data_IF_361825051770
#
_entry.id   IF_361825051770
#
_cell.length_a   1.000
_cell.length_b   1.000
_cell.length_c   1.000
_cell.angle_alpha   90.00
_cell.angle_beta   90.00
_cell.angle_gamma   90.00
#
_symmetry.space_group_name_H-M   'P 1'
#
loop_
_entity.id
_entity.type
_entity.pdbx_description
1 polymer ?
#
# COMPACT_ATOMS: atom_id res chain seq x y z
N UNK A 1 12.46 -26.72 -14.89
CA UNK A 1 11.33 -26.90 -13.70
C UNK A 1 10.58 -25.57 -14.20
N UNK A 2 9.27 -25.67 -14.62
CA UNK A 2 7.77 -24.66 -14.25
C UNK A 2 7.42 -24.16 -13.15
N UNK A 3 7.26 -22.75 -13.76
CA UNK A 3 6.41 -22.43 -13.17
C UNK A 3 5.16 -22.93 -12.30
N UNK A 4 4.84 -23.40 -13.16
CA UNK A 4 3.70 -24.76 -12.11
C UNK A 4 4.10 -25.24 -10.53
N UNK A 5 5.46 -25.89 -10.46
CA UNK A 5 5.91 -26.38 -9.30
C UNK A 5 5.49 -25.49 -8.44
N UNK A 6 5.74 -23.93 -8.41
CA UNK A 6 5.01 -23.12 -7.25
C UNK A 6 4.25 -23.09 -6.73
N UNK A 7 2.98 -23.07 -7.70
CA UNK A 7 1.24 -23.52 -6.86
C UNK A 7 1.43 -24.81 -6.26
N UNK A 8 1.60 -25.95 -6.24
CA UNK A 8 2.17 -26.65 -5.54
C UNK A 8 2.84 -26.50 -4.28
N UNK A 9 4.22 -26.21 -3.95
CA UNK A 9 5.08 -25.52 -3.38
C UNK A 9 4.57 -24.71 -2.48
N UNK A 10 3.88 -23.66 -2.88
CA UNK A 10 3.80 -22.51 -2.08
C UNK A 10 2.28 -22.31 -2.55
N UNK A 11 1.18 -23.08 -2.41
CA UNK A 11 -0.04 -23.27 -2.23
C UNK A 11 -0.95 -21.82 -1.76
N UNK A 12 -0.76 -21.97 -0.63
CA UNK A 12 -0.84 -20.56 0.42
C UNK A 12 -0.95 -19.22 -0.07
N UNK A 13 0.07 -19.18 -0.88
CA UNK A 13 0.73 -18.15 -1.89
C UNK A 13 0.45 -17.86 -3.13
N UNK A 14 0.48 -18.65 -3.99
CA UNK A 14 0.42 -19.16 -5.37
C UNK A 14 -0.90 -19.78 -5.52
N UNK A 15 -2.05 -18.82 -5.97
CA UNK A 15 -3.42 -19.90 -6.67
C UNK A 15 -3.35 -20.37 -8.27
N UNK A 16 -4.11 -21.54 -8.21
CA UNK A 16 -4.56 -22.15 -9.65
C UNK A 16 -5.16 -20.93 -10.43
N UNK A 17 -5.03 -20.76 -11.36
CA UNK A 17 -5.24 -19.98 -12.64
C UNK A 17 -6.70 -20.15 -12.51
N UNK A 18 -7.34 -18.37 -12.67
CA UNK A 18 -8.88 -18.83 -12.63
C UNK A 18 -9.67 -17.97 -13.42
N UNK A 19 -10.89 -18.19 -14.41
CA UNK A 19 -10.83 -17.79 -15.67
C UNK A 19 -12.34 -16.62 -14.92
N UNK A 20 -12.22 -15.44 -15.20
CA UNK A 20 -13.01 -14.61 -14.71
C UNK A 20 -13.66 -13.40 -16.01
N UNK A 21 -14.48 -12.90 -15.93
CA UNK A 21 -15.33 -12.00 -16.71
C UNK A 21 -15.02 -10.49 -16.38
N UNK A 22 -14.37 -9.87 -17.52
CA UNK A 22 -14.36 -8.45 -17.09
C UNK A 22 -15.39 -7.75 -18.56
N UNK A 23 -16.24 -7.04 -17.71
CA UNK A 23 -17.59 -6.55 -19.21
C UNK A 23 -17.98 -7.90 -19.76
N UNK A 24 -17.37 -7.73 -21.66
CA UNK A 24 -17.47 -9.24 -22.15
C UNK A 24 -16.83 -9.94 -22.71
N UNK A 25 -14.95 -9.15 -21.96
CA UNK A 25 -14.23 -10.37 -22.23
C UNK A 25 -14.01 -11.55 -21.53
N UNK A 26 -12.82 -12.30 -22.06
CA UNK A 26 -12.77 -13.50 -20.95
C UNK A 26 -11.25 -13.51 -20.35
N UNK A 27 -10.70 -13.79 -19.32
CA UNK A 27 -9.00 -13.43 -19.10
C UNK A 27 -8.77 -14.43 -17.87
N UNK A 28 -7.72 -15.20 -18.31
CA UNK A 28 -7.17 -16.28 -17.01
C UNK A 28 -6.40 -15.20 -16.23
N UNK A 29 -7.12 -15.21 -14.71
CA UNK A 29 -6.42 -14.35 -13.94
C UNK A 29 -5.10 -15.54 -13.13
N UNK A 30 -4.01 -15.01 -12.80
CA UNK A 30 -3.25 -15.84 -11.78
C UNK A 30 -3.42 -14.66 -10.75
N UNK A 31 -3.27 -15.54 -9.66
CA UNK A 31 -3.55 -15.06 -8.22
C UNK A 31 -2.28 -15.20 -7.28
N UNK A 32 -1.48 -14.25 -6.79
CA UNK A 32 -0.98 -14.46 -5.25
C UNK A 32 -1.35 -13.27 -4.56
N UNK A 33 -1.18 -14.36 -3.34
CA UNK A 33 -1.31 -13.00 -2.26
C UNK A 33 -0.13 -13.64 -0.97
N UNK A 34 -0.04 -12.52 -0.28
CA UNK A 34 0.61 -12.58 0.87
C UNK A 34 0.30 -11.54 1.86
N UNK A 35 0.05 -12.93 3.32
CA UNK A 35 -1.01 -12.19 4.13
C UNK A 35 0.39 -10.80 5.28
N UNK A 36 1.45 -10.39 4.77
CA UNK A 36 1.82 -9.54 5.40
C UNK A 36 3.23 -9.63 4.48
N UNK A 37 4.42 -8.61 5.09
CA UNK A 37 5.67 -8.11 4.65
C UNK A 37 6.48 -9.63 4.70
N UNK A 38 6.71 -10.26 6.35
CA UNK A 38 7.16 -11.48 6.44
C UNK A 38 6.79 -12.16 5.49
N UNK A 39 5.95 -12.65 5.14
CA UNK A 39 4.74 -13.66 4.30
C UNK A 39 5.80 -14.09 2.69
N UNK A 40 5.77 -12.15 2.56
CA UNK A 40 6.48 -11.94 1.11
C UNK A 40 8.05 -12.15 1.00
N UNK A 41 8.11 -11.79 1.78
CA UNK A 41 10.22 -12.37 2.25
C UNK A 41 10.60 -13.15 2.74
N UNK A 42 9.93 -14.32 3.12
CA UNK A 42 9.86 -15.62 3.24
C UNK A 42 10.07 -16.42 1.85
N UNK A 43 8.82 -16.01 0.89
CA UNK A 43 8.34 -16.85 -0.09
C UNK A 43 9.36 -16.42 -1.69
N UNK A 44 9.93 -14.87 -1.36
CA UNK A 44 11.15 -14.25 -1.78
C UNK A 44 12.68 -15.22 -1.94
N UNK A 45 12.75 -15.61 -0.60
CA UNK A 45 14.09 -16.46 0.30
C UNK A 45 14.18 -17.45 -0.46
N UNK A 46 13.38 -18.25 -0.73
CA UNK A 46 13.16 -19.43 -0.70
C UNK A 46 13.20 -19.77 -2.00
N UNK A 47 13.67 -18.85 -2.77
CA UNK A 47 14.07 -19.08 -4.15
C UNK A 47 12.92 -19.83 -5.23
N UNK A 48 11.56 -19.33 -4.99
CA UNK A 48 10.62 -19.79 -6.42
C UNK A 48 11.29 -19.49 -7.63
N UNK A 49 10.41 -20.72 -8.18
CA UNK A 49 10.92 -21.54 -9.83
C UNK A 49 10.69 -20.00 -10.69
N UNK A 50 11.13 -19.88 -11.31
CA UNK A 50 11.40 -18.46 -12.39
C UNK A 50 10.71 -19.39 -13.33
N UNK A 51 10.12 -18.28 -14.13
CA UNK A 51 9.05 -19.01 -15.28
C UNK A 51 10.28 -18.26 -16.88
N UNK A 52 11.65 -19.14 -16.58
CA UNK A 52 12.72 -18.45 -17.73
C UNK A 52 12.19 -19.09 -19.12
N UNK A 53 10.97 -19.30 -18.99
CA UNK A 53 10.27 -20.26 -20.55
C UNK A 53 10.17 -18.95 -21.16
N UNK A 54 9.11 -17.88 -20.25
CA UNK A 54 8.57 -16.45 -20.62
C UNK A 54 9.62 -15.41 -20.63
N UNK A 55 9.96 -14.98 -19.16
CA UNK A 55 11.09 -14.30 -19.12
C UNK A 55 12.48 -14.88 -19.25
N UNK A 56 12.93 -14.12 -19.96
CA UNK A 56 14.28 -14.14 -20.41
C UNK A 56 15.49 -13.10 -20.11
N UNK A 57 14.80 -12.23 -19.65
CA UNK A 57 15.66 -11.03 -19.19
C UNK A 57 14.76 -10.72 -17.85
N UNK A 58 15.38 -10.34 -16.47
CA UNK A 58 14.48 -10.41 -15.54
C UNK A 58 15.43 -8.68 -14.76
N UNK A 59 13.96 -7.86 -15.43
CA UNK A 59 14.13 -6.46 -14.76
C UNK A 59 14.15 -6.42 -13.48
N UNK A 60 13.31 -7.65 -12.61
CA UNK A 60 13.76 -7.43 -11.47
C UNK A 60 15.14 -7.71 -10.72
N UNK A 61 15.79 -7.89 -11.23
CA UNK A 61 17.61 -7.96 -11.19
C UNK A 61 18.25 -7.01 -11.70
N UNK A 62 17.62 -7.14 -12.94
CA UNK A 62 18.96 -6.76 -13.60
C UNK A 62 18.61 -5.01 -14.32
N UNK A 63 17.47 -4.35 -13.69
CA UNK A 63 16.80 -3.47 -14.29
C UNK A 63 18.00 -2.59 -13.17
N UNK A 64 18.26 -1.47 -13.99
CA UNK A 64 19.40 -0.21 -13.35
C UNK A 64 18.82 0.75 -12.47
N UNK A 65 19.69 1.03 -11.41
CA UNK A 65 18.79 2.01 -10.22
C UNK A 65 18.39 3.28 -10.71
N UNK A 66 18.06 3.73 -11.36
CA UNK A 66 17.65 4.86 -12.08
C UNK A 66 15.77 4.14 -11.97
N UNK A 67 16.04 3.18 -12.99
CA UNK A 67 14.58 2.49 -12.97
C UNK A 67 14.47 1.75 -11.81
N UNK A 68 14.82 0.65 -11.70
CA UNK A 68 13.82 -0.41 -10.24
C UNK A 68 14.88 0.06 -9.01
N UNK A 69 15.70 1.24 -9.07
CA UNK A 69 16.18 1.68 -7.71
C UNK A 69 16.93 0.40 -7.15
N UNK A 70 17.42 0.52 -5.80
CA UNK A 70 17.78 -0.29 -4.75
C UNK A 70 18.15 -1.70 -6.11
N UNK A 71 19.40 -2.52 -5.53
CA UNK A 71 19.54 -4.25 -6.03
C UNK A 71 18.41 -5.29 -5.57
N UNK A 72 18.07 -5.98 -5.82
CA UNK A 72 17.06 -6.77 -5.68
C UNK A 72 17.52 -7.54 -4.48
N UNK A 73 18.61 -8.17 -3.68
CA UNK A 73 18.92 -8.69 -2.35
C UNK A 73 19.08 -7.83 -1.49
N UNK A 74 18.95 -6.27 -1.68
CA UNK A 74 18.58 -5.39 -0.79
C UNK A 74 17.14 -5.14 -0.58
N UNK A 75 16.62 -4.94 -1.35
CA UNK A 75 15.30 -4.96 -1.65
C UNK A 75 14.68 -5.67 -0.62
N UNK A 76 14.78 -7.08 -0.88
CA UNK A 76 14.25 -8.46 -0.62
C UNK A 76 14.54 -8.14 1.13
N UNK A 77 16.02 -7.68 1.74
CA UNK A 77 16.55 -7.65 3.08
C UNK A 77 15.02 -5.89 3.39
N UNK A 78 14.80 -5.34 3.60
CA UNK A 78 14.05 -4.09 3.11
C UNK A 78 12.95 -4.37 3.82
N UNK A 79 12.42 -5.35 3.03
CA UNK A 79 10.75 -5.56 3.31
C UNK A 79 10.99 -6.16 5.07
N UNK A 80 11.48 -6.45 5.44
CA UNK A 80 11.82 -7.42 6.91
C UNK A 80 12.80 -6.27 7.95
N UNK A 81 13.68 -5.35 7.51
CA UNK A 81 14.37 -4.26 7.72
C UNK A 81 13.65 -3.59 9.47
N UNK A 82 14.52 -3.11 10.29
CA UNK A 82 14.18 -2.06 11.67
C UNK A 82 14.03 -0.90 10.55
N UNK A 83 15.36 -0.92 10.12
CA UNK A 83 15.88 0.81 9.99
C UNK A 83 15.97 0.93 8.53
N UNK A 84 15.21 2.19 8.21
CA UNK A 84 15.17 2.84 6.76
C UNK A 84 15.64 4.60 6.76
N UNK A 85 17.16 4.62 6.48
CA UNK A 85 17.46 6.39 6.27
C UNK A 85 15.69 6.84 5.80
N UNK A 86 15.21 6.96 4.71
CA UNK A 86 13.92 7.22 4.73
C UNK A 86 13.04 7.86 5.38
N UNK A 87 12.72 6.53 6.56
CA UNK A 87 11.62 6.57 6.73
C UNK A 87 11.33 7.90 8.23
N UNK A 88 12.37 8.15 8.54
CA UNK A 88 12.27 9.29 9.06
C UNK A 88 12.01 11.06 8.51
N UNK A 89 12.48 10.95 7.39
CA UNK A 89 11.77 12.35 6.47
C UNK A 89 10.63 11.72 6.06
N UNK A 90 10.28 10.47 5.84
CA UNK A 90 8.77 10.27 5.15
C UNK A 90 7.83 10.49 6.45
N UNK A 91 8.41 10.03 7.96
CA UNK A 91 7.52 10.22 8.95
C UNK A 91 7.23 11.38 9.09
N UNK A 92 8.18 12.96 9.40
CA UNK A 92 8.20 14.35 8.66
C UNK A 92 7.48 15.48 7.87
N UNK A 93 7.71 14.45 6.61
CA UNK A 93 6.76 15.38 5.78
C UNK A 93 5.24 14.82 5.78
N UNK A 94 5.05 13.60 6.95
CA UNK A 94 3.46 13.43 7.45
C UNK A 94 3.24 13.91 8.53
N UNK A 95 3.95 14.42 9.09
CA UNK A 95 4.16 15.36 10.60
C UNK A 95 2.50 16.20 10.71
N UNK A 96 1.85 15.87 11.48
CA UNK A 96 1.16 16.82 12.05
C UNK A 96 -0.11 17.55 10.65
N UNK A 97 -0.76 16.98 9.26
CA UNK A 97 -2.05 17.23 8.55
C UNK A 97 -3.23 16.72 9.83
N UNK A 98 -3.39 17.92 10.32
CA UNK A 98 -5.15 18.32 11.07
C UNK A 98 -6.08 18.32 10.29
N UNK A 99 -5.88 17.87 8.95
CA UNK A 99 -6.80 18.01 7.86
C UNK A 99 -8.14 17.72 7.48
N UNK A 100 -8.41 16.60 8.55
CA UNK A 100 -9.97 16.22 8.82
C UNK A 100 -10.94 17.36 8.94
N UNK A 101 -11.98 17.77 8.12
CA UNK A 101 -13.06 18.95 8.04
C UNK A 101 -13.71 18.20 9.71
N UNK A 102 -13.61 18.92 10.71
CA UNK A 102 -13.85 19.09 12.27
C UNK A 102 -15.10 17.86 12.19
N UNK A 103 -14.53 16.68 11.83
CA UNK A 103 -14.78 15.39 12.65
C UNK A 103 -15.41 15.46 13.68
N UNK A 104 -16.71 14.60 14.93
CA UNK A 104 -16.37 14.71 15.92
C UNK A 104 -14.75 13.22 16.11
N UNK A 105 -14.03 14.02 16.60
CA UNK A 105 -12.99 12.87 17.39
C UNK A 105 -13.65 11.98 18.34
N UNK A 106 -13.82 10.31 18.18
CA UNK A 106 -14.26 9.61 18.65
C UNK A 106 -14.32 9.63 19.99
N UNK A 107 -15.34 9.98 20.62
CA UNK A 107 -14.93 9.98 22.50
C UNK A 107 -14.90 8.50 22.61
N UNK A 108 -13.60 8.49 23.12
CA UNK A 108 -13.60 7.06 23.59
C UNK A 108 -14.27 7.18 25.40
N UNK A 109 -14.60 5.45 25.95
CA UNK A 109 -14.64 6.12 27.01
C UNK A 109 -13.31 5.88 27.84
N UNK A 110 -12.92 5.63 28.74
CA UNK A 110 -12.03 5.15 29.70
C UNK A 110 -12.81 3.45 30.31
N UNK A 111 -12.37 2.82 30.37
CA UNK A 111 -12.80 1.79 30.87
C UNK A 111 -11.66 0.41 31.39
N UNK A 112 -11.95 0.00 32.61
CA UNK A 112 -11.07 -0.32 33.61
C UNK A 112 -11.51 -2.07 32.87
N UNK A 113 -10.72 -3.08 32.68
CA UNK A 113 -10.41 -4.17 32.03
C UNK A 113 -9.46 -5.33 32.53
N UNK A 114 -9.13 -6.20 32.77
CA UNK A 114 -8.86 -7.21 33.94
C UNK A 114 -7.11 -7.37 33.01
N UNK A 115 -7.02 -7.20 32.24
CA UNK A 115 -5.68 -6.88 31.42
C UNK A 115 -5.86 -5.98 29.81
N UNK A 116 -5.02 -5.56 29.59
CA UNK A 116 -4.44 -4.72 27.98
C UNK A 116 -4.44 -3.26 28.67
N UNK A 117 -4.26 -2.52 28.04
CA UNK A 117 -4.05 -0.98 28.28
C UNK A 117 -3.00 -0.01 29.13
N UNK A 118 -3.37 0.85 29.67
CA UNK A 118 -2.14 1.02 31.22
C UNK A 118 -2.46 0.28 31.89
N UNK A 119 -1.55 0.38 33.03
CA UNK A 119 -2.03 0.09 34.60
C UNK A 119 -2.78 1.05 35.21
N UNK A 120 -3.65 1.26 36.30
CA UNK A 120 -4.01 1.87 36.91
C UNK A 120 -3.05 1.53 38.36
N UNK A 121 -2.35 2.31 39.02
CA UNK A 121 -1.70 1.43 39.86
C UNK A 121 -2.68 1.91 41.43
N UNK A 122 -3.16 2.62 41.29
CA UNK A 122 -4.14 2.65 42.67
C UNK A 122 -5.05 1.55 42.85
N UNK A 123 -5.55 1.31 41.88
CA UNK A 123 -6.59 -0.24 41.79
C UNK A 123 -6.04 -1.22 41.64
N UNK A 124 -4.17 -1.35 41.28
CA UNK A 124 -3.85 -2.55 40.98
C UNK A 124 -3.28 -2.87 42.32
N UNK A 125 -2.71 -1.51 43.53
CA UNK A 125 -2.50 -1.91 44.84
C UNK A 125 -3.05 -1.98 45.86
N UNK A 126 -4.94 -1.88 45.18
CA UNK A 126 -5.47 -1.78 46.45
C UNK A 126 -6.53 -3.45 45.63
N UNK A 127 -5.77 -4.28 45.32
CA UNK A 127 -6.09 -5.47 45.10
C UNK A 127 -7.15 -5.94 43.72
N UNK A 128 -7.85 -4.65 42.83
CA UNK A 128 -8.85 -4.42 42.14
C UNK A 128 -8.42 -5.55 40.56
N UNK A 129 -9.14 -6.51 40.14
CA UNK A 129 -8.95 -7.39 39.37
C UNK A 129 -9.22 -6.12 37.76
N UNK A 130 -9.99 -4.92 38.35
CA UNK A 130 -9.81 -4.49 37.00
C UNK A 130 -8.95 -3.83 36.96
N UNK A 131 -7.97 -3.76 37.31
CA UNK A 131 -6.80 -2.72 37.39
C UNK A 131 -5.47 -2.11 35.98
N UNK A 132 -6.18 -2.37 34.89
CA UNK A 132 -5.86 -2.03 33.81
C UNK A 132 -6.87 -0.98 32.86
N UNK A 133 -6.72 0.30 32.78
CA UNK A 133 -7.04 1.45 31.78
C UNK A 133 -7.11 1.53 30.18
N UNK A 134 -8.21 0.87 29.29
CA UNK A 134 -8.18 0.75 27.98
C UNK A 134 -9.42 1.81 27.73
N UNK A 135 -9.02 1.94 26.21
CA UNK A 135 -10.18 3.13 25.35
C UNK A 135 -11.16 2.10 24.69
N UNK A 136 -12.49 2.47 25.09
CA UNK A 136 -13.74 1.90 24.28
C UNK A 136 -13.96 2.49 23.60
N UNK A 137 -14.40 2.36 22.25
CA UNK A 137 -15.19 3.55 21.12
C UNK A 137 -16.61 3.43 21.72
N UNK A 138 -16.99 4.39 22.08
CA UNK A 138 -18.13 4.63 22.43
C UNK A 138 -19.37 4.54 21.26
N UNK A 139 -18.83 4.86 19.84
CA UNK A 139 -19.75 4.33 19.04
C UNK A 139 -19.30 3.48 17.94
N UNK A 140 -20.04 2.51 17.29
CA UNK A 140 -19.82 1.69 16.27
C UNK A 140 -19.28 2.14 15.07
N UNK A 141 -18.16 1.80 15.19
CA UNK A 141 -16.79 2.04 13.82
C UNK A 141 -17.94 2.43 12.53
N UNK A 142 -17.71 3.42 11.41
CA UNK A 142 -18.06 3.58 10.67
C UNK A 142 -17.01 2.87 9.39
N UNK A 143 -17.33 2.02 8.64
CA UNK A 143 -16.05 1.24 7.84
C UNK A 143 -16.14 1.99 6.65
N UNK A 144 -14.87 2.03 5.98
CA UNK A 144 -14.59 2.59 4.89
C UNK A 144 -13.55 1.74 3.98
N UNK A 145 -13.95 0.98 3.09
CA UNK A 145 -12.71 0.33 2.10
C UNK A 145 -12.46 1.09 0.93
N UNK A 146 -10.67 0.85 1.17
CA UNK A 146 -9.53 1.49 0.38
C UNK A 146 -8.87 0.50 0.04
N UNK A 147 -8.52 0.99 -1.87
CA UNK A 147 -8.14 -0.10 -2.28
C UNK A 147 -6.83 1.09 -2.74
N UNK A 148 -5.61 0.57 -2.87
CA UNK A 148 -4.87 0.67 -3.34
C UNK A 148 -3.66 -0.21 -4.19
N UNK A 149 -3.88 0.73 -5.88
CA UNK A 149 -3.06 0.21 -6.81
C UNK A 149 -1.70 0.41 -6.65
N UNK A 150 -0.58 -0.62 -6.29
CA UNK A 150 1.00 -1.14 -6.25
C UNK A 150 0.82 -0.88 -8.22
N UNK A 151 0.48 -0.87 -8.97
CA UNK A 151 0.79 -0.71 -10.21
C UNK A 151 1.48 0.92 -10.57
N UNK A 152 2.08 0.62 -11.45
CA UNK A 152 2.26 2.67 -12.62
C UNK A 152 3.39 1.92 -13.22
N UNK A 153 2.68 3.37 -14.41
CA UNK A 153 3.47 3.40 -15.48
C UNK A 153 5.19 3.68 -15.50
N UNK A 154 5.87 2.69 -16.22
CA UNK A 154 6.96 2.68 -16.17
C UNK A 154 8.37 3.17 -15.80
N UNK A 155 7.44 4.47 -16.84
CA UNK A 155 8.24 6.16 -16.34
C UNK A 155 7.64 6.70 -15.17
N UNK A 156 7.60 6.17 -13.96
CA UNK A 156 6.61 7.01 -13.15
C UNK A 156 8.38 7.61 -12.35
N UNK A 157 8.38 8.02 -11.75
CA UNK A 157 9.44 8.88 -11.07
C UNK A 157 9.68 8.47 -9.84
N UNK A 158 10.81 8.85 -9.45
CA UNK A 158 10.91 8.08 -7.67
C UNK A 158 10.00 9.14 -6.91
N UNK A 159 10.18 10.43 -7.21
CA UNK A 159 9.15 11.22 -6.39
C UNK A 159 8.30 11.45 -6.47
N UNK A 160 7.31 11.03 -7.88
CA UNK A 160 5.99 10.46 -8.04
C UNK A 160 5.04 10.01 -7.24
N UNK A 161 6.28 8.55 -6.98
CA UNK A 161 6.33 7.61 -5.64
C UNK A 161 5.87 7.84 -4.37
N UNK A 162 6.74 8.84 -4.12
CA UNK A 162 7.20 9.14 -2.89
C UNK A 162 5.75 10.14 -2.47
N UNK A 163 5.56 11.21 -3.45
CA UNK A 163 4.10 12.06 -3.61
C UNK A 163 3.22 11.15 -2.74
N UNK A 164 2.71 10.20 -3.88
CA UNK A 164 1.42 9.14 -3.32
C UNK A 164 1.46 8.63 -2.63
N UNK A 165 2.68 8.11 -1.69
CA UNK A 165 2.78 7.61 -0.19
C UNK A 165 2.26 8.39 0.62
N UNK A 166 2.97 9.87 0.67
CA UNK A 166 2.33 10.54 1.60
C UNK A 166 1.24 11.21 1.50
N UNK A 167 0.42 11.22 0.61
CA UNK A 167 -1.27 11.79 0.29
C UNK A 167 -1.70 10.02 0.69
N UNK A 168 -1.45 9.03 -0.17
CA UNK A 168 -1.93 7.99 0.86
C UNK A 168 -2.48 7.79 2.13
N UNK A 169 -0.74 7.90 2.91
CA UNK A 169 -0.78 8.01 4.37
C UNK A 169 -1.95 9.01 4.68
N UNK A 170 -1.82 10.07 4.47
CA UNK A 170 -2.42 11.20 5.12
C UNK A 170 -3.50 11.23 4.95
N UNK A 171 -4.06 11.08 3.89
CA UNK A 171 -6.23 10.42 3.68
C UNK A 171 -6.39 9.40 4.25
N UNK A 172 -5.67 8.40 4.48
CA UNK A 172 -6.07 6.97 5.84
C UNK A 172 -5.83 7.49 7.25
N UNK A 173 -4.94 8.73 7.72
CA UNK A 173 -4.67 9.39 9.42
C UNK A 173 -6.03 9.96 9.11
N UNK A 174 -6.41 10.85 8.75
CA UNK A 174 -7.84 11.54 8.43
C UNK A 174 -8.64 11.06 8.41
N UNK A 175 -9.08 10.28 7.80
CA UNK A 175 -9.85 9.42 7.65
C UNK A 175 -10.04 8.11 9.08
N UNK A 176 -9.42 7.79 9.62
CA UNK A 176 -9.03 7.30 10.88
C UNK A 176 -9.53 7.87 12.30
N UNK A 177 -8.86 9.44 11.69
CA UNK A 177 -9.28 10.34 13.08
C UNK A 177 -10.19 11.15 12.76
N UNK A 178 -10.84 10.90 11.67
CA UNK A 178 -12.44 11.45 11.25
C UNK A 178 -13.52 10.24 12.13
N UNK A 179 -13.17 9.21 12.43
CA UNK A 179 -13.56 8.70 13.09
C UNK A 179 -13.81 6.89 12.10
N UNK A 180 -13.31 6.70 10.88
CA UNK A 180 -13.09 5.43 10.31
C UNK A 180 -12.46 4.19 10.60
N UNK A 181 -13.21 2.89 10.61
CA UNK A 181 -12.33 2.09 10.70
C UNK A 181 -12.12 1.68 9.28
N UNK A 182 -10.90 2.01 8.42
CA UNK A 182 -10.30 1.59 7.50
C UNK A 182 -9.99 0.20 7.41
N UNK A 183 -10.44 -0.26 5.66
CA UNK A 183 -10.08 -1.80 5.78
C UNK A 183 -9.51 -1.20 4.18
N UNK A 184 -7.78 -1.66 4.47
CA UNK A 184 -6.63 -1.06 3.53
C UNK A 184 -6.75 -2.68 2.50
N UNK A 185 -6.49 -2.38 1.15
CA UNK A 185 -6.54 -3.56 0.53
C UNK A 185 -5.53 -2.91 -0.61
N UNK A 186 -3.78 -3.78 -0.43
CA UNK A 186 -2.57 -3.11 -1.50
C UNK A 186 -2.88 -4.71 -2.64
N UNK A 187 -2.68 -3.86 -3.07
CA UNK A 187 -2.36 -4.86 -4.82
C UNK A 187 -1.91 -4.54 -5.77
N UNK A 188 -0.67 -5.79 -6.48
CA UNK A 188 -0.59 -5.35 -7.92
C UNK A 188 -1.54 -6.30 -8.95
N UNK A 189 -2.08 -5.17 -10.09
CA UNK A 189 -3.13 -5.48 -11.03
C UNK A 189 -2.74 -5.11 -12.54
N UNK A 190 -2.29 -6.16 -13.15
CA UNK A 190 -1.88 -5.82 -14.71
C UNK A 190 -1.64 -6.79 -15.51
N UNK A 191 -2.36 -6.33 -17.07
CA UNK A 191 -2.57 -7.62 -17.83
C UNK A 191 -1.47 -7.72 -18.96
N UNK A 192 -1.96 -8.42 -19.79
CA UNK A 192 -1.22 -8.84 -21.19
C UNK A 192 -1.90 -9.62 -22.07
N UNK A 193 -2.78 -9.18 -23.19
CA UNK A 193 -3.34 -9.92 -23.84
C UNK A 193 -4.68 -10.14 -22.72
N UNK A 194 -5.50 -11.80 -22.90
CA UNK A 194 -6.33 -12.59 -22.24
C UNK A 194 -6.04 -12.66 -21.08
N UNK A 195 -4.31 -12.76 -20.15
CA UNK A 195 -4.15 -12.53 -19.09
C UNK A 195 -4.12 -11.33 -18.07
N UNK A 196 -4.27 -11.92 -16.47
CA UNK A 196 -4.30 -10.97 -15.77
C UNK A 196 -3.07 -11.34 -14.71
N UNK A 197 -2.60 -10.53 -14.06
CA UNK A 197 -1.76 -10.87 -12.98
C UNK A 197 -2.31 -10.34 -11.60
N UNK A 198 -2.51 -10.82 -10.84
CA UNK A 198 -3.54 -10.12 -9.59
C UNK A 198 -2.24 -10.41 -8.14
N UNK A 199 -1.54 -9.44 -7.65
CA UNK A 199 -0.59 -9.76 -6.57
C UNK A 199 -1.63 -9.20 -5.54
N UNK A 200 -1.67 -9.19 -4.10
CA UNK A 200 -2.55 -8.76 -3.19
C UNK A 200 -1.31 -9.50 -2.19
N UNK A 201 -0.62 -7.90 -1.38
CA UNK A 201 0.00 -7.89 -0.04
C UNK A 201 -0.70 -7.41 1.02
N UNK A 202 -1.28 -8.27 1.88
CA UNK A 202 -1.97 -7.69 2.74
C UNK A 202 -0.90 -6.49 3.81
N UNK A 203 -0.89 -4.96 4.07
CA UNK A 203 -0.40 -4.36 4.99
C UNK A 203 -0.87 -3.96 6.07
N UNK A 204 -2.23 -4.36 5.80
CA UNK A 204 -3.24 -4.17 7.45
C UNK A 204 -4.17 -5.01 7.37
N UNK A 205 -4.70 -5.63 8.72
CA UNK A 205 -5.72 -6.11 8.85
C UNK A 205 -6.84 -5.68 8.93
N UNK A 206 -7.81 -6.44 8.63
CA UNK A 206 -9.42 -5.90 9.07
C UNK A 206 -9.32 -5.42 10.42
N UNK A 207 -9.55 -4.41 10.73
CA UNK A 207 -10.04 -3.72 12.46
C UNK A 207 -8.01 -3.65 12.87
N UNK A 208 -7.33 -4.18 12.09
CA UNK A 208 -6.22 -3.47 13.14
C UNK A 208 -5.04 -2.38 12.71
N UNK A 209 -4.23 -1.98 13.58
CA UNK A 209 -3.72 -0.80 13.73
C UNK A 209 -3.20 -0.29 12.02
N UNK A 210 -2.80 0.43 11.70
CA UNK A 210 -1.98 0.67 11.11
C UNK A 210 -0.73 0.78 10.80
N UNK A 211 -0.24 0.03 10.54
CA UNK A 211 1.33 -0.18 10.41
C UNK A 211 2.14 0.87 9.22
N UNK A 212 2.55 1.57 10.02
CA UNK A 212 3.41 2.88 9.46
C UNK A 212 4.35 2.95 8.38
N UNK A 213 5.33 1.73 9.23
CA UNK A 213 6.45 1.04 8.53
C UNK A 213 6.45 -0.24 7.33
N UNK A 214 5.61 -0.75 7.57
CA UNK A 214 4.74 -1.52 6.43
C UNK A 214 4.29 -1.04 5.21
N UNK A 215 3.48 0.21 5.35
CA UNK A 215 3.36 0.96 4.30
C UNK A 215 4.11 1.85 3.88
N UNK A 216 4.86 2.44 4.31
CA UNK A 216 6.35 2.98 3.66
C UNK A 216 7.19 2.47 2.98
N UNK A 217 7.41 1.00 3.24
CA UNK A 217 8.16 0.14 2.77
C UNK A 217 7.25 -0.28 1.43
N UNK A 218 5.76 -0.38 1.46
CA UNK A 218 5.08 -0.74 -0.13
C UNK A 218 4.76 0.17 -0.54
N UNK A 219 4.94 1.49 -0.34
CA UNK A 219 4.17 2.58 -0.86
C UNK A 219 5.24 3.60 -1.60
N UNK A 220 6.70 3.58 -0.83
CA UNK A 220 7.37 5.23 -1.00
C UNK A 220 8.78 4.48 -1.79
N UNK A 221 9.01 3.22 -2.10
CA UNK A 221 10.08 2.50 -2.97
C UNK A 221 9.92 1.15 -4.46
N UNK A 222 10.26 2.86 -5.17
CA UNK A 222 10.67 2.07 -6.60
C UNK A 222 10.70 0.28 -6.78
N UNK A 223 11.33 -0.13 -5.71
CA UNK A 223 11.91 -1.52 -6.23
C UNK A 223 11.22 -2.46 -5.71
N UNK A 224 10.03 -1.64 -4.83
CA UNK A 224 9.04 -2.74 -3.97
C UNK A 224 8.10 -3.16 -5.60
N UNK A 225 7.71 -2.25 -6.24
CA UNK A 225 7.02 -2.98 -7.65
C UNK A 225 8.26 -3.72 -8.71
N UNK A 226 8.97 -2.64 -8.70
CA UNK A 226 9.96 -3.22 -10.25
C UNK A 226 11.14 -4.26 -9.54
N UNK A 227 11.16 -4.48 -8.57
CA UNK A 227 11.98 -5.73 -8.29
C UNK A 227 11.00 -6.47 -7.49
N UNK A 228 10.38 -6.27 -6.58
CA UNK A 228 9.54 -7.45 -5.31
C UNK A 228 8.66 -8.01 -6.44
N UNK A 229 7.68 -7.24 -6.66
CA UNK A 229 6.57 -7.69 -7.70
C UNK A 229 6.60 -7.97 -8.46
N UNK A 230 8.01 -7.60 -9.76
CA UNK A 230 8.39 -8.33 -10.62
C UNK A 230 8.58 -9.26 -10.52
N UNK A 231 9.68 -9.69 -9.52
CA UNK A 231 9.84 -10.85 -8.83
C UNK A 231 8.93 -11.96 -8.67
N UNK A 232 7.78 -11.60 -7.77
CA UNK A 232 6.63 -12.94 -8.07
C UNK A 232 5.95 -12.77 -9.38
N UNK A 233 5.63 -12.19 -10.30
CA UNK A 233 5.07 -12.15 -11.60
C UNK A 233 6.02 -13.48 -12.41
N UNK A 234 7.57 -13.01 -12.59
CA UNK A 234 8.28 -14.00 -12.85
C UNK A 234 7.94 -15.28 -12.37
N UNK A 235 7.17 -15.45 -11.46
CA UNK A 235 7.32 -17.12 -10.50
C UNK A 235 6.18 -17.38 -11.30
N UNK A 236 5.30 -16.89 -12.07
CA UNK A 236 3.88 -17.42 -12.55
C UNK A 236 3.79 -17.98 -13.91
N UNK A 237 2.86 -19.06 -13.41
CA UNK A 237 2.71 -19.48 -15.44
C UNK A 237 2.30 -18.91 -16.24
N UNK A 238 2.49 -17.51 -16.80
CA UNK A 238 1.84 -17.32 -17.41
C UNK A 238 2.46 -17.26 -18.45
N UNK A 239 1.72 -17.18 -19.89
CA UNK A 239 2.04 -17.43 -21.49
C UNK A 239 3.07 -16.79 -22.47
N UNK A 240 3.34 -17.15 -23.16
CA UNK A 240 4.32 -16.42 -23.76
C UNK A 240 4.15 -14.56 -24.07
N UNK A 241 3.02 -14.62 -24.09
CA UNK A 241 2.49 -12.84 -23.96
C UNK A 241 3.42 -11.83 -23.16
N UNK A 242 3.80 -12.41 -22.08
CA UNK A 242 4.53 -11.55 -21.13
C UNK A 242 5.87 -11.57 -21.50
N UNK A 243 6.15 -12.06 -22.61
CA UNK A 243 7.77 -12.30 -22.90
C UNK A 243 8.35 -10.71 -23.38
N UNK A 244 8.05 -9.22 -23.49
CA UNK A 244 7.48 -7.99 -23.90
C UNK A 244 8.20 -7.11 -22.64
N UNK A 245 7.37 -7.82 -21.47
CA UNK A 245 7.78 -7.27 -19.99
C UNK A 245 6.73 -7.37 -19.24
N UNK A 246 6.39 -6.64 -18.20
CA UNK A 246 5.56 -6.72 -17.03
C UNK A 246 4.01 -6.72 -17.20
N UNK A 247 3.42 -6.49 -18.37
CA UNK A 247 2.08 -6.02 -18.75
C UNK A 247 1.78 -4.77 -18.67
N UNK A 248 0.54 -4.17 -18.94
CA UNK A 248 -0.14 -2.79 -19.07
C UNK A 248 -0.59 -2.81 -17.95
N UNK A 249 -0.69 -1.21 -16.94
CA UNK A 249 -1.12 -1.02 -16.26
C UNK A 249 -2.90 -0.88 -15.95
N UNK A 250 -3.56 -1.63 -15.64
CA UNK A 250 -5.05 -1.65 -15.55
C UNK A 250 -5.91 -0.58 -14.53
N UNK A 251 -6.40 0.30 -16.09
CA UNK A 251 -7.57 1.27 -15.65
C UNK A 251 -8.31 1.08 -14.17
N UNK A 252 -8.72 2.10 -13.77
CA UNK A 252 -9.73 1.79 -12.41
C UNK A 252 -11.20 1.42 -12.59
N UNK A 253 -11.78 1.61 -13.73
CA UNK A 253 -12.83 1.04 -14.14
C UNK A 253 -12.86 -0.19 -14.52
N UNK A 254 -11.64 -0.43 -15.20
CA UNK A 254 -11.43 -2.19 -14.85
C UNK A 254 -11.26 -2.92 -14.11
N UNK A 255 -10.73 -2.59 -12.80
CA UNK A 255 -10.32 -3.10 -11.71
C UNK A 255 -11.60 -2.86 -10.98
N UNK A 256 -12.32 -2.04 -10.66
CA UNK A 256 -13.44 -2.09 -10.38
C UNK A 256 -14.51 -3.40 -10.60
N UNK A 257 -14.53 -3.46 -12.35
CA UNK A 257 -15.13 -4.02 -12.71
C UNK A 257 -14.84 -5.42 -12.39
N UNK A 258 -13.57 -5.92 -12.57
CA UNK A 258 -12.48 -7.35 -12.22
C UNK A 258 -12.97 -7.63 -10.85
N UNK A 259 -12.78 -6.56 -9.70
CA UNK A 259 -12.10 -7.21 -8.75
C UNK A 259 -13.88 -7.10 -8.06
N UNK A 260 -14.69 -6.27 -8.58
CA UNK A 260 -16.17 -5.97 -8.15
C UNK A 260 -16.40 -4.86 -6.87
N UNK A 261 -15.12 -3.80 -6.70
CA UNK A 261 -15.48 -3.14 -6.03
C UNK A 261 -16.48 -2.52 -6.12
N UNK A 262 -16.58 -1.91 -4.50
CA UNK A 262 -18.13 -0.64 -4.44
C UNK A 262 -18.37 0.42 -4.52
N UNK A 263 -19.23 0.77 -5.33
CA UNK A 263 -19.27 2.41 -5.81
C UNK A 263 -19.12 3.31 -4.29
N UNK A 264 -18.83 2.90 -3.59
CA UNK A 264 -18.48 3.95 -1.90
C UNK A 264 -16.93 3.49 -1.64
N UNK A 265 -15.95 1.89 -2.09
CA UNK A 265 -14.83 2.07 -2.13
C UNK A 265 -13.93 3.27 -2.16
N UNK A 266 -13.03 4.06 -1.73
CA UNK A 266 -11.95 4.80 -2.21
C UNK A 266 -10.96 3.90 -3.06
N UNK A 267 -10.82 3.90 -4.49
CA UNK A 267 -9.86 3.67 -5.05
C UNK A 267 -7.95 4.59 -5.25
N UNK A 268 -7.46 3.93 -4.93
CA UNK A 268 -6.05 5.10 -5.16
C UNK A 268 -5.18 4.17 -6.34
N UNK A 269 -5.52 4.93 -7.43
CA UNK A 269 -5.08 4.86 -8.60
C UNK A 269 -3.29 5.09 -9.06
N UNK A 270 -2.68 4.98 -10.22
CA UNK A 270 -1.52 4.87 -10.22
C UNK A 270 -1.20 6.25 -10.39
N UNK A 271 -0.09 7.25 -9.88
CA UNK A 271 0.67 8.73 -10.13
C UNK A 271 -0.38 9.54 -10.79
N UNK A 272 -0.31 9.28 -11.99
CA UNK A 272 -0.52 9.80 -13.19
C UNK A 272 -2.16 10.14 -13.51
N UNK A 273 -2.69 9.06 -13.34
CA UNK A 273 -4.10 8.85 -13.64
C UNK A 273 -4.62 10.21 -12.05
N UNK A 274 -4.43 10.14 -10.97
CA UNK A 274 -4.45 11.20 -9.90
C UNK A 274 -3.85 12.28 -10.28
N UNK A 275 -3.33 12.71 -11.46
CA UNK A 275 -2.89 14.30 -11.64
C UNK A 275 -1.65 14.35 -10.53
N UNK A 276 -0.84 13.65 -10.30
CA UNK A 276 0.47 13.51 -9.08
C UNK A 276 1.92 13.25 -10.57
N UNK A 277 2.45 15.06 -10.35
CA UNK A 277 3.68 14.92 -11.26
C UNK A 277 4.81 14.50 -10.68
N UNK A 278 4.98 14.90 -9.21
CA UNK A 278 6.18 14.83 -7.70
C UNK A 278 7.03 15.85 -8.06
N UNK A 279 6.35 16.90 -8.19
CA UNK A 279 7.21 17.99 -8.55
C UNK A 279 6.60 18.92 -7.17
N UNK A 280 5.18 19.19 -6.75
CA UNK A 280 4.86 19.79 -5.60
C UNK A 280 3.55 19.04 -4.68
N UNK A 281 4.50 18.85 -3.77
CA UNK A 281 3.82 18.40 -2.99
C UNK A 281 2.25 18.29 -2.57
N UNK A 282 1.83 19.94 -2.62
CA UNK A 282 0.58 20.44 -2.21
C UNK A 282 -0.29 20.48 -3.53
N UNK A 283 0.27 20.63 -4.48
CA UNK A 283 -0.59 20.47 -5.99
C UNK A 283 -0.71 19.07 -6.07
N UNK A 284 -0.02 17.83 -5.89
CA UNK A 284 -0.23 16.78 -6.32
C UNK A 284 -1.16 16.61 -4.98
N UNK A 285 -1.22 16.68 -4.03
CA UNK A 285 -2.51 16.67 -3.19
C UNK A 285 -3.57 16.74 -3.27
N UNK A 286 -3.91 18.03 -3.94
CA UNK A 286 -5.09 19.16 -4.19
C UNK A 286 -5.83 18.20 -5.50
N UNK A 287 -4.50 17.04 -6.17
CA UNK A 287 -5.03 16.85 -7.58
C UNK A 287 -5.76 15.62 -6.81
N UNK A 288 -4.80 15.02 -6.55
CA UNK A 288 -5.66 13.47 -5.68
C UNK A 288 -6.88 13.82 -4.66
N UNK A 289 -6.83 14.56 -4.16
CA UNK A 289 -8.30 14.57 -3.75
C UNK A 289 -9.49 14.86 -4.20
N UNK A 290 -9.62 15.88 -5.23
CA UNK A 290 -10.41 15.76 -6.25
C UNK A 290 -10.79 14.58 -7.00
N UNK A 291 -9.50 13.72 -7.58
CA UNK A 291 -9.43 12.92 -8.23
C UNK A 291 -10.70 11.57 -7.26
N UNK A 292 -9.84 11.68 -6.10
CA UNK A 292 -10.92 10.46 -5.14
C UNK A 292 -12.26 11.26 -4.46
N UNK A 293 -12.84 12.47 -5.40
CA UNK A 293 -13.87 12.80 -4.42
C UNK A 293 -14.11 13.31 -2.84
N UNK A 294 -13.26 13.52 -2.64
CA UNK A 294 -13.00 14.30 -1.17
C UNK A 294 -12.64 15.57 -0.42
N UNK A 295 -13.00 15.91 -1.63
CA UNK A 295 -12.85 17.76 -1.07
C UNK A 295 -14.10 18.20 0.04
N UNK A 296 -15.20 17.15 0.24
CA UNK A 296 -15.91 16.96 0.64
C UNK A 296 -15.80 16.69 2.75
N UNK A 297 -14.86 15.82 2.53
CA UNK A 297 -13.95 15.49 4.07
C UNK A 297 -12.94 15.76 4.15
N UNK A 298 -12.15 16.07 3.62
CA UNK A 298 -10.61 16.80 3.89
C UNK A 298 -10.33 18.14 3.29
N UNK A 299 -10.07 18.98 4.38
CA UNK A 299 -9.73 20.08 4.23
C UNK A 299 -8.59 20.46 3.76
N UNK A 300 -8.45 20.88 1.96
CA UNK A 300 -7.62 21.19 1.09
C UNK A 300 -6.42 22.06 1.18
N UNK A 301 -7.08 23.29 1.60
CA UNK A 301 -6.43 24.66 2.09
C UNK A 301 -5.63 24.45 2.95
N UNK A 302 -6.07 23.81 4.33
CA UNK A 302 -5.15 23.69 5.34
C UNK A 302 -4.32 22.38 5.36
N UNK A 303 -4.62 21.54 4.22
CA UNK A 303 -3.38 21.01 4.09
C UNK A 303 -2.28 21.56 3.17
N UNK A 304 -2.74 22.25 1.95
CA UNK A 304 -1.64 23.06 1.68
C UNK A 304 -0.66 23.83 2.22
N UNK A 305 -1.21 24.69 3.22
CA UNK A 305 -0.92 25.64 3.96
C UNK A 305 0.39 24.85 4.68
N UNK A 306 -0.04 23.38 5.54
CA UNK A 306 0.63 22.84 6.18
C UNK A 306 2.16 22.04 5.43
N UNK A 307 1.70 21.55 4.15
CA UNK A 307 2.67 21.13 3.35
C UNK A 307 3.75 22.02 2.85
N UNK A 308 3.62 23.26 2.87
CA UNK A 308 4.54 24.66 1.96
C UNK A 308 5.19 25.34 3.48
N UNK A 309 5.07 25.10 4.62
CA UNK A 309 5.16 25.15 6.01
C UNK A 309 6.75 24.55 5.93
N UNK A 310 5.97 22.88 5.54
CA UNK A 310 7.50 21.73 6.09
C UNK A 310 8.44 21.94 4.59
N UNK A 311 7.93 21.89 3.95
CA UNK A 311 8.86 22.80 2.51
C UNK A 311 9.78 23.67 3.13
N UNK A 312 9.41 24.71 3.19
CA UNK A 312 10.58 25.44 3.85
C UNK A 312 11.32 25.68 4.61
N UNK A 313 11.10 24.62 5.98
CA UNK A 313 12.04 23.86 6.96
C UNK A 313 13.10 23.18 6.67
N UNK A 314 12.53 22.19 5.10
CA UNK A 314 13.47 21.29 4.70
C UNK A 314 14.39 21.99 3.54
N UNK A 315 14.50 22.78 2.99
CA UNK A 315 15.15 23.97 2.08
C UNK A 315 16.13 24.63 3.73
N UNK A 316 15.74 25.18 4.55
CA UNK A 316 16.78 25.87 5.28
C UNK A 316 17.64 24.55 5.72
N UNK A 317 17.51 23.57 6.00
CA UNK A 317 18.57 22.61 7.22
C UNK A 317 19.30 21.72 5.83
N UNK A 318 19.56 22.34 4.45
CA UNK A 318 20.62 22.04 4.11
C UNK A 318 21.67 22.84 3.48
N UNK A 319 21.33 23.98 4.50
CA UNK A 319 22.45 25.24 3.95
C UNK A 319 23.36 24.99 5.70
N UNK A 320 23.34 24.19 6.40
CA UNK A 320 24.45 24.18 7.40
C UNK A 320 24.67 22.91 7.54
#
# INVERSE_FOLDING_TARGET
MSAKENQENFSDNIFTPEKIKVGRESYQMYRARFSNLYSLYEYLKSNPVINNSIFYKLSSIDGSYDFAGKPYEEAVEDLISEVDPGYEEFLRLQSNLNNAKNGKVHKFRLVRTVAGGHLNIPAYCAGNPLCYESEERISKPKFIRIHVSLSYYWGTSKSQVLNRAIIITNILKALEKAGYSVDLNTFEMCKEYDELVYIIVQIKKHGGRLNMSALYKTLCHVEFLRRILFRVLETLDVNNSWCGGYGETCDENFIRKALKLGDKDIFFDQPRSMGIEGEDLAEDFEAAIRHLNLEDKIDVEKAKREFREDAKVLTKKRIY
#
